data_IF_537771690981
#
_entry.id   IF_537771690981
#
_cell.length_a   1.000
_cell.length_b   1.000
_cell.length_c   1.000
_cell.angle_alpha   90.00
_cell.angle_beta   90.00
_cell.angle_gamma   90.00
#
_symmetry.space_group_name_H-M   'P 1'
#
loop_
_entity.id
_entity.type
_entity.pdbx_description
1 polymer ?
#
# COMPACT_ATOMS: atom_id res chain seq x y z
N UNK A 1 25.39 39.35 29.80
CA UNK A 1 25.82 38.78 28.94
C UNK A 1 25.95 37.05 29.23
N UNK A 2 25.89 36.75 30.18
CA UNK A 2 25.57 34.75 30.75
C UNK A 2 24.38 34.73 29.97
N UNK A 3 23.22 35.07 30.00
CA UNK A 3 21.90 34.17 29.48
C UNK A 3 21.98 34.55 28.16
N UNK A 4 22.57 34.83 27.37
CA UNK A 4 22.85 35.13 25.75
C UNK A 4 23.62 33.99 25.55
N UNK A 5 24.51 33.86 26.11
CA UNK A 5 25.67 32.46 25.70
C UNK A 5 24.98 31.19 26.16
N UNK A 6 24.08 31.07 27.42
CA UNK A 6 22.93 29.94 27.23
C UNK A 6 22.64 29.30 26.74
N UNK A 7 21.44 30.27 25.88
CA UNK A 7 20.68 30.49 24.66
C UNK A 7 21.37 30.09 23.37
N UNK A 8 22.36 30.60 23.24
CA UNK A 8 23.16 30.24 22.00
C UNK A 8 23.40 28.76 22.00
N UNK A 9 24.07 28.13 23.17
CA UNK A 9 24.08 26.80 23.40
C UNK A 9 23.36 25.86 23.46
N UNK A 10 22.21 26.20 23.96
CA UNK A 10 21.27 25.67 23.37
C UNK A 10 20.56 25.18 22.37
N UNK A 11 20.65 26.48 21.10
CA UNK A 11 20.27 26.34 20.25
C UNK A 11 21.26 25.20 19.23
N UNK A 12 22.45 25.31 19.70
CA UNK A 12 23.68 24.83 18.69
C UNK A 12 23.29 23.03 19.28
N UNK A 13 23.15 22.60 20.71
CA UNK A 13 22.89 21.72 20.99
C UNK A 13 21.69 21.02 20.41
N UNK A 14 20.53 21.87 19.98
CA UNK A 14 19.19 21.40 19.40
C UNK A 14 19.22 21.23 18.06
N UNK A 15 20.29 22.17 17.35
CA UNK A 15 20.84 21.65 16.04
C UNK A 15 21.55 20.35 16.05
N UNK A 16 22.52 20.08 16.86
CA UNK A 16 23.87 19.24 16.78
C UNK A 16 22.17 17.57 16.96
N UNK A 17 21.61 17.57 17.64
CA UNK A 17 20.79 16.63 18.30
C UNK A 17 19.81 16.30 16.60
N UNK A 18 19.19 17.97 16.22
CA UNK A 18 18.23 17.25 14.91
C UNK A 18 19.25 17.38 13.56
N UNK A 19 20.28 17.21 13.27
CA UNK A 19 21.07 16.52 12.31
C UNK A 19 21.44 15.38 12.65
N UNK A 20 22.17 15.32 13.75
CA UNK A 20 22.51 13.12 14.34
C UNK A 20 20.93 12.28 13.66
N UNK A 21 19.78 13.19 14.37
CA UNK A 21 18.82 12.48 14.06
C UNK A 21 17.96 12.02 12.42
N UNK A 22 18.31 12.94 11.78
CA UNK A 22 18.25 12.69 10.41
C UNK A 22 19.20 11.26 9.76
N UNK A 23 20.20 11.41 10.27
CA UNK A 23 21.40 10.29 9.68
C UNK A 23 21.14 9.16 10.24
N UNK A 24 20.08 9.25 11.49
CA UNK A 24 19.88 7.91 11.64
C UNK A 24 18.36 7.09 11.08
N UNK A 25 17.76 8.12 10.18
CA UNK A 25 16.77 7.32 9.67
C UNK A 25 17.15 6.82 8.25
N UNK A 26 17.11 5.04 7.92
CA UNK A 26 17.81 4.45 7.37
C UNK A 26 16.77 4.61 6.01
N UNK A 27 16.84 4.21 4.87
CA UNK A 27 15.75 4.53 3.89
C UNK A 27 14.95 3.33 4.01
N UNK A 28 15.27 1.74 5.02
CA UNK A 28 14.35 1.20 5.18
C UNK A 28 13.65 1.36 6.28
N UNK A 29 14.26 2.27 7.61
CA UNK A 29 12.88 2.92 8.19
C UNK A 29 12.16 3.95 7.75
N UNK A 30 12.42 5.02 7.35
CA UNK A 30 11.29 6.06 6.13
C UNK A 30 10.19 5.15 5.40
N UNK A 31 10.90 4.06 4.81
CA UNK A 31 9.91 3.41 3.79
C UNK A 31 9.07 2.30 5.28
N UNK A 32 9.39 2.68 5.95
CA UNK A 32 8.57 1.64 7.02
C UNK A 32 7.29 3.10 7.57
N UNK A 33 7.84 3.68 7.99
CA UNK A 33 7.24 5.22 8.38
C UNK A 33 6.21 5.52 7.10
N UNK A 34 6.31 5.53 5.91
CA UNK A 34 5.83 5.79 5.08
C UNK A 34 4.75 4.49 4.64
N UNK A 35 5.37 3.45 4.83
CA UNK A 35 3.82 2.17 4.47
C UNK A 35 2.77 2.58 5.86
N UNK A 36 3.36 2.66 6.90
CA UNK A 36 2.89 2.86 8.32
C UNK A 36 1.53 3.99 8.03
N UNK A 37 1.83 5.47 7.47
CA UNK A 37 1.03 6.63 7.38
C UNK A 37 0.47 6.34 6.08
N UNK A 38 0.69 5.66 5.25
CA UNK A 38 0.02 5.92 3.65
C UNK A 38 0.00 3.67 3.61
N UNK A 39 -1.16 3.53 4.17
CA UNK A 39 -1.26 2.14 3.57
C UNK A 39 -1.71 1.64 2.20
N UNK A 40 -0.19 1.63 1.67
CA UNK A 40 -0.30 1.90 -0.05
C UNK A 40 -0.67 0.07 -1.11
N UNK A 41 -1.79 -0.09 -0.11
CA UNK A 41 -2.67 -0.98 -1.13
C UNK A 41 -4.02 0.07 -1.52
N UNK A 42 -3.50 0.80 -2.36
CA UNK A 42 -4.20 2.31 -2.62
C UNK A 42 -5.72 2.24 -2.80
N UNK A 43 -6.12 3.80 -2.22
CA UNK A 43 -7.36 3.96 -2.42
C UNK A 43 -7.98 3.65 -3.85
N UNK A 44 -9.18 3.44 -4.64
CA UNK A 44 -9.26 3.06 -5.95
C UNK A 44 -8.36 2.08 -6.74
N UNK A 45 -8.17 1.07 -5.93
CA UNK A 45 -7.46 0.35 -6.68
C UNK A 45 -8.01 -0.71 -7.88
N UNK A 46 -7.72 -1.40 -8.60
CA UNK A 46 -7.51 -1.73 -9.87
C UNK A 46 -6.83 -2.97 -10.16
N UNK A 47 -7.46 -4.15 -10.07
CA UNK A 47 -6.95 -5.59 -10.29
C UNK A 47 -7.54 -6.63 -11.42
N UNK A 48 -6.06 -6.29 -12.51
CA UNK A 48 -6.65 -6.74 -13.36
C UNK A 48 -5.72 -8.02 -13.87
N UNK A 49 -6.74 -9.44 -14.26
CA UNK A 49 -6.30 -10.87 -14.85
C UNK A 49 -6.19 -10.83 -16.45
N UNK A 50 -5.07 -11.32 -16.50
CA UNK A 50 -4.71 -11.60 -17.95
C UNK A 50 -4.15 -12.99 -18.02
N UNK A 51 -5.29 -13.80 -19.14
CA UNK A 51 -4.38 -15.15 -19.91
C UNK A 51 -4.00 -14.72 -21.09
N UNK A 52 -2.51 -14.98 -21.18
CA UNK A 52 -1.74 -14.11 -21.93
C UNK A 52 -1.68 -12.70 -22.68
N UNK A 53 -2.18 -12.73 -23.76
CA UNK A 53 -2.44 -11.03 -24.45
C UNK A 53 -3.80 -10.53 -23.87
N UNK A 54 -4.47 -11.34 -23.52
CA UNK A 54 -5.91 -10.95 -23.36
C UNK A 54 -6.19 -10.55 -21.60
N UNK A 55 -7.31 -9.73 -21.42
CA UNK A 55 -7.50 -9.74 -19.88
C UNK A 55 -8.69 -10.34 -19.76
N UNK A 56 -8.94 -11.07 -19.06
CA UNK A 56 -10.03 -12.05 -18.96
C UNK A 56 -10.65 -11.68 -17.63
N UNK A 57 -10.48 -10.84 -16.24
CA UNK A 57 -11.33 -10.55 -15.20
C UNK A 57 -10.58 -9.08 -15.01
N UNK A 58 -11.51 -8.31 -14.45
CA UNK A 58 -11.09 -7.02 -13.50
C UNK A 58 -11.81 -6.66 -12.40
N UNK A 59 -11.48 -6.55 -11.73
CA UNK A 59 -12.17 -5.85 -10.57
C UNK A 59 -11.82 -4.32 -10.10
N UNK A 60 -12.51 -3.37 -9.92
CA UNK A 60 -12.27 -1.85 -9.76
C UNK A 60 -13.00 -1.64 -8.30
N UNK A 61 -12.24 -0.47 -7.76
CA UNK A 61 -12.76 0.56 -6.35
C UNK A 61 -12.52 -0.70 -5.48
N UNK A 62 -11.11 -1.04 -5.68
CA UNK A 62 -10.70 -2.30 -4.64
C UNK A 62 -10.18 -0.90 -3.41
N UNK A 63 -10.39 -1.13 -2.42
CA UNK A 63 -9.58 -0.68 -0.69
C UNK A 63 -8.44 -1.08 -0.49
N UNK A 64 -8.12 -2.45 -0.52
CA UNK A 64 -6.99 -2.99 -0.19
C UNK A 64 -6.73 -3.87 -0.72
N UNK A 65 -5.77 -4.81 -1.35
CA UNK A 65 -4.96 -6.11 -1.01
C UNK A 65 -4.54 -6.85 -0.36
N UNK A 66 -5.01 -7.92 0.39
CA UNK A 66 -4.13 -8.26 1.77
C UNK A 66 -3.45 -9.28 1.29
N UNK A 67 -2.42 -9.88 2.25
CA UNK A 67 -2.08 -11.46 2.03
C UNK A 67 -2.80 -12.05 3.11
N UNK A 68 -3.51 -13.34 3.37
CA UNK A 68 -3.76 -13.98 4.39
C UNK A 68 -2.71 -14.13 5.29
N UNK A 69 -3.19 -14.64 6.61
CA UNK A 69 -1.98 -14.61 7.56
C UNK A 69 -3.02 -16.48 8.34
N UNK A 70 -2.35 -17.52 8.29
CA UNK A 70 -2.50 -18.94 8.88
C UNK A 70 -2.53 -18.22 10.51
N UNK A 71 -3.91 -19.11 10.51
CA UNK A 71 -4.45 -18.86 12.54
C UNK A 71 -3.30 -19.42 13.39
N UNK A 72 -2.64 -20.23 13.36
CA UNK A 72 -2.39 -21.54 14.27
C UNK A 72 -0.32 -21.03 14.00
N UNK A 73 -0.35 -20.92 12.83
CA UNK A 73 1.25 -20.72 12.23
C UNK A 73 1.96 -19.32 12.39
N UNK A 74 0.91 -18.93 12.18
CA UNK A 74 0.79 -16.61 12.24
C UNK A 74 1.78 -16.67 10.43
N UNK A 75 1.63 -18.18 9.39
CA UNK A 75 2.67 -17.28 8.02
C UNK A 75 1.82 -17.19 6.90
N UNK A 76 2.30 -16.43 6.07
CA UNK A 76 1.87 -15.72 4.93
C UNK A 76 1.04 -16.91 4.06
N UNK A 77 -0.02 -16.71 3.84
CA UNK A 77 -0.55 -17.53 2.71
C UNK A 77 -0.57 -16.98 1.67
N UNK A 78 -0.20 -17.94 0.67
CA UNK A 78 0.16 -17.75 -1.03
C UNK A 78 -0.54 -17.69 -1.52
N UNK A 79 -1.32 -16.55 -1.13
CA UNK A 79 -2.24 -15.74 -1.90
C UNK A 79 -2.43 -14.35 -1.31
N UNK A 80 -3.54 -13.58 -2.40
CA UNK A 80 -3.94 -12.26 -2.09
C UNK A 80 -4.87 -12.17 -1.91
N UNK A 81 -6.03 -11.42 -1.13
CA UNK A 81 -7.28 -11.07 -1.30
C UNK A 81 -7.95 -9.62 -1.13
N UNK A 82 -9.22 -9.23 -2.01
CA UNK A 82 -9.61 -7.74 -1.45
C UNK A 82 -10.89 -8.46 -1.69
N UNK A 83 -11.91 -6.83 -1.91
CA UNK A 83 -13.05 -6.62 -2.37
C UNK A 83 -12.92 -5.51 -2.82
N UNK A 84 -13.55 -5.97 -4.19
CA UNK A 84 -13.88 -4.80 -5.23
C UNK A 84 -14.94 -5.13 -6.09
N UNK A 85 -15.51 -4.16 -7.02
CA UNK A 85 -16.67 -4.29 -7.80
C UNK A 85 -15.72 -5.17 -9.25
N UNK A 86 -16.45 -6.14 -9.46
CA UNK A 86 -16.55 -6.82 -10.43
C UNK A 86 -16.90 -6.05 -11.89
N UNK A 87 -16.14 -5.47 -12.73
CA UNK A 87 -16.18 -4.87 -14.26
C UNK A 87 -16.44 -6.02 -14.88
N UNK A 88 -17.54 -6.32 -15.43
CA UNK A 88 -18.29 -7.73 -16.04
C UNK A 88 -17.69 -7.59 -17.37
N UNK A 89 -18.43 -6.11 -17.88
CA UNK A 89 -17.96 -5.53 -19.46
C UNK A 89 -16.34 -5.42 -19.57
N UNK A 90 -15.30 -4.88 -18.70
CA UNK A 90 -13.86 -4.28 -19.01
C UNK A 90 -14.36 -3.41 -19.20
N UNK A 91 -14.87 -2.32 -19.05
CA UNK A 91 -14.80 -0.40 -19.12
C UNK A 91 -14.35 0.32 -18.15
N UNK A 92 -13.81 -0.42 -17.28
CA UNK A 92 -13.19 0.22 -16.30
C UNK A 92 -14.17 1.19 -15.46
N UNK A 93 -15.40 0.95 -15.40
CA UNK A 93 -16.38 1.98 -14.24
C UNK A 93 -17.31 0.95 -13.56
N UNK A 94 -17.66 1.39 -12.79
CA UNK A 94 -18.81 0.71 -12.17
C UNK A 94 -20.22 0.48 -12.41
N UNK A 95 -21.09 -0.42 -13.31
CA UNK A 95 -22.08 -0.18 -13.86
C UNK A 95 -23.41 -0.56 -12.83
N UNK A 96 -24.30 0.00 -13.39
CA UNK A 96 -25.38 -0.68 -13.04
C UNK A 96 -25.79 -2.04 -13.03
N UNK A 97 -26.20 -2.75 -11.76
CA UNK A 97 -26.09 -4.03 -11.50
C UNK A 97 -24.92 -4.33 -11.15
N UNK A 98 -23.44 -4.50 -11.13
CA UNK A 98 -21.99 -5.14 -10.80
C UNK A 98 -22.15 -4.52 -9.15
N UNK A 99 -21.60 -5.64 -8.98
CA UNK A 99 -22.20 -6.14 -7.41
C UNK A 99 -20.13 -6.05 -6.48
N UNK A 100 -19.78 -5.66 -5.39
CA UNK A 100 -18.67 -5.63 -4.61
C UNK A 100 -18.60 -6.94 -3.98
N UNK A 101 -17.67 -8.00 -4.44
CA UNK A 101 -17.52 -9.32 -4.35
C UNK A 101 -15.88 -9.01 -3.90
N UNK A 102 -15.93 -10.71 -2.99
CA UNK A 102 -14.89 -10.92 -2.63
C UNK A 102 -13.77 -11.82 -3.12
N UNK A 103 -12.75 -11.82 -3.51
CA UNK A 103 -11.64 -12.49 -4.59
C UNK A 103 -10.67 -13.19 -3.85
N UNK A 104 -10.22 -13.88 -4.48
CA UNK A 104 -8.73 -14.43 -3.98
C UNK A 104 -7.76 -14.70 -5.10
N UNK A 105 -6.58 -14.34 -5.54
CA UNK A 105 -5.71 -14.72 -6.55
C UNK A 105 -4.37 -15.33 -5.83
N UNK A 106 -4.24 -16.33 -6.46
CA UNK A 106 -2.81 -17.70 -6.21
C UNK A 106 -1.71 -16.75 -6.49
N UNK A 107 -0.44 -16.59 -5.55
CA UNK A 107 0.96 -15.94 -6.00
C UNK A 107 1.43 -16.58 -6.97
N UNK A 108 1.31 -18.37 -7.51
CA UNK A 108 1.71 -19.13 -7.95
C UNK A 108 0.99 -19.14 -9.11
N UNK A 109 0.02 -18.87 -9.77
CA UNK A 109 -0.76 -19.24 -11.26
C UNK A 109 -1.85 -17.96 -11.57
N UNK A 110 -1.77 -16.90 -10.59
CA UNK A 110 -2.49 -15.71 -11.48
C UNK A 110 -1.87 -14.39 -11.92
N UNK A 111 -1.55 -14.76 -13.29
CA UNK A 111 -0.91 -13.23 -13.85
C UNK A 111 -1.63 -12.33 -13.63
N UNK A 112 -1.23 -11.23 -12.78
CA UNK A 112 -2.35 -9.82 -12.88
C UNK A 112 -1.72 -8.85 -12.28
N UNK A 113 -2.22 -7.87 -12.40
CA UNK A 113 -1.43 -6.45 -11.83
C UNK A 113 -2.18 -5.68 -11.46
N UNK A 114 -2.12 -4.91 -10.07
CA UNK A 114 -2.42 -4.18 -8.98
C UNK A 114 -2.04 -2.86 -8.81
N UNK A 115 -2.68 -1.92 -9.86
CA UNK A 115 -2.61 -0.73 -9.63
C UNK A 115 -3.64 0.24 -8.74
N UNK A 116 -3.20 1.39 -8.41
CA UNK A 116 -4.36 2.86 -8.49
C UNK A 116 -4.95 3.43 -9.51
N UNK A 117 -6.49 3.33 -9.66
CA UNK A 117 -6.64 4.56 -11.11
C UNK A 117 -6.63 5.70 -10.14
N UNK A 118 -6.29 6.63 -11.35
CA UNK A 118 -5.84 7.84 -10.57
C UNK A 118 -7.47 9.09 -11.06
N UNK A 119 -8.45 8.26 -11.57
CA UNK A 119 -9.48 8.85 -11.94
C UNK A 119 -11.21 8.41 -11.98
#
# INVERSE_FOLDING_TARGET
>A
MRAIGLRAACAVLVGAVAILGLTSCTQEQQNKISRDIQNWTGTNGVLEVYAGEKLVRRFVKIDKLSTAMGTDDNKPRPYRFGYGVLDENLNMQVDAGEKKVYFEISDYGSNYVFFENPH
#
